data_IF_839047720584
#
_entry.id   IF_839047720584
#
_cell.length_a   1.000
_cell.length_b   1.000
_cell.length_c   1.000
_cell.angle_alpha   90.00
_cell.angle_beta   90.00
_cell.angle_gamma   90.00
#
_symmetry.space_group_name_H-M   'P 1'
#
loop_
_entity.id
_entity.type
_entity.pdbx_description
1 polymer ?
#
# COMPACT_ATOMS: atom_id res chain seq x y z
N UNK A 1 -4.15 23.53 11.80
CA UNK A 1 -4.06 22.06 11.76
C UNK A 1 -2.91 21.85 12.52
N UNK A 2 -2.47 21.12 13.58
CA UNK A 2 -1.66 20.40 14.33
C UNK A 2 -0.71 19.46 13.51
N UNK A 3 0.35 19.82 12.68
CA UNK A 3 1.12 19.01 11.57
C UNK A 3 1.47 17.62 13.15
N UNK A 4 1.21 16.37 12.88
CA UNK A 4 1.19 15.07 13.76
C UNK A 4 2.85 14.61 13.16
N UNK A 5 4.04 15.22 14.19
CA UNK A 5 5.06 14.16 13.66
C UNK A 5 5.39 13.07 14.90
N UNK A 6 6.25 12.49 12.91
CA UNK A 6 5.69 10.79 13.35
C UNK A 6 7.52 11.02 13.96
N UNK A 7 8.43 11.70 13.63
CA UNK A 7 10.03 11.36 14.37
C UNK A 7 10.07 10.58 15.40
N UNK A 8 9.31 11.17 16.61
CA UNK A 8 9.40 10.68 17.84
C UNK A 8 9.30 8.81 17.30
N UNK A 9 8.87 8.01 16.31
CA UNK A 9 8.33 6.63 16.35
C UNK A 9 9.05 6.42 15.04
N UNK A 10 10.03 7.16 14.52
CA UNK A 10 10.61 6.82 13.27
C UNK A 10 11.29 5.36 13.58
N UNK A 11 11.89 5.21 15.07
CA UNK A 11 12.51 3.82 15.18
C UNK A 11 11.48 2.83 15.60
N UNK A 12 10.39 3.26 15.95
CA UNK A 12 9.14 1.85 16.18
C UNK A 12 8.32 1.68 15.35
N UNK A 13 8.67 1.71 13.91
CA UNK A 13 7.69 1.69 12.78
C UNK A 13 8.94 1.04 11.48
N UNK A 14 8.56 -0.74 11.25
CA UNK A 14 9.65 -1.13 10.32
C UNK A 14 9.05 -0.67 8.57
N UNK A 15 7.58 -0.35 8.67
CA UNK A 15 6.94 -0.12 7.88
C UNK A 15 5.74 0.45 7.95
N UNK A 16 4.99 0.73 6.81
CA UNK A 16 3.57 1.34 7.16
C UNK A 16 2.25 0.94 6.07
N UNK A 17 1.48 0.03 6.37
CA UNK A 17 0.76 -0.62 5.53
C UNK A 17 -0.55 0.21 5.20
N UNK A 18 -0.68 0.61 3.80
CA UNK A 18 -1.54 1.69 3.41
C UNK A 18 -3.35 0.80 2.51
N UNK A 19 -4.30 0.59 2.81
CA UNK A 19 -5.81 0.62 2.88
C UNK A 19 -6.38 1.09 1.53
N UNK A 20 -5.97 2.48 2.23
CA UNK A 20 -6.96 3.85 2.31
C UNK A 20 -6.64 3.96 0.29
N UNK A 21 -7.70 3.85 -0.46
CA UNK A 21 -7.55 4.13 -2.07
C UNK A 21 -7.05 5.23 -2.30
N UNK A 22 -7.38 6.27 -1.53
CA UNK A 22 -6.85 7.72 -1.82
C UNK A 22 -5.28 7.87 -1.55
N UNK A 23 -4.93 7.69 -0.53
CA UNK A 23 -3.33 7.64 0.05
C UNK A 23 -2.79 6.97 -0.97
N UNK A 24 -3.32 5.60 -1.23
CA UNK A 24 -2.68 4.42 -2.07
C UNK A 24 -2.23 5.28 -2.97
N UNK A 25 -3.51 5.75 -3.75
CA UNK A 25 -3.20 6.25 -5.56
C UNK A 25 -2.10 7.60 -4.88
N UNK A 26 -2.32 8.85 -4.07
CA UNK A 26 -1.09 9.47 -4.22
C UNK A 26 0.41 8.68 -3.90
N UNK A 27 0.21 7.75 -3.50
CA UNK A 27 2.02 7.33 -3.20
C UNK A 27 2.23 6.55 -3.81
N UNK A 28 1.73 5.90 -4.66
CA UNK A 28 1.77 4.66 -5.68
C UNK A 28 1.38 5.40 -7.30
N UNK A 29 0.81 5.76 -7.46
CA UNK A 29 0.14 6.18 -8.89
C UNK A 29 -0.90 5.09 -9.22
N UNK A 30 -1.18 3.71 -8.42
CA UNK A 30 -2.17 2.84 -8.82
C UNK A 30 -3.20 3.45 -8.27
N UNK A 31 -4.49 3.42 -9.51
CA UNK A 31 -5.87 3.96 -9.56
C UNK A 31 -6.73 2.87 -9.31
N UNK A 32 -6.30 1.37 -9.38
CA UNK A 32 -7.32 0.28 -8.95
C UNK A 32 -7.75 0.25 -7.56
N UNK A 33 -8.84 -0.16 -7.42
CA UNK A 33 -9.92 -0.37 -5.99
C UNK A 33 -9.45 -1.24 -5.00
N UNK A 34 -8.52 -2.52 -5.52
CA UNK A 34 -8.02 -3.49 -4.35
C UNK A 34 -6.85 -3.51 -3.92
N UNK A 35 -6.28 -3.99 -2.91
CA UNK A 35 -5.40 -3.95 -2.72
C UNK A 35 -4.78 -3.21 -1.80
N UNK A 36 -3.15 -3.45 -1.41
CA UNK A 36 -2.93 -2.69 -0.17
C UNK A 36 -1.74 -2.22 -0.60
N UNK A 37 -0.75 -0.86 -0.15
CA UNK A 37 0.53 -0.51 -0.23
C UNK A 37 1.53 -0.92 0.81
N UNK A 38 2.53 -1.23 0.95
CA UNK A 38 3.49 -1.42 2.01
C UNK A 38 4.59 -0.93 1.64
N UNK A 39 4.96 0.21 2.82
CA UNK A 39 6.03 1.09 2.26
C UNK A 39 7.01 0.33 3.76
N UNK A 40 8.52 0.53 3.13
CA UNK A 40 9.43 0.12 4.13
C UNK A 40 10.52 0.89 4.27
N UNK A 41 11.49 0.94 5.16
CA UNK A 41 12.34 2.19 5.20
C UNK A 41 13.30 1.62 3.79
N UNK A 42 13.31 0.34 3.23
CA UNK A 42 13.50 -0.32 1.52
C UNK A 42 13.22 0.13 0.94
N UNK A 43 11.96 0.50 0.86
CA UNK A 43 11.07 0.13 -1.07
C UNK A 43 9.93 -0.21 -0.83
N UNK A 44 9.12 0.48 -1.52
CA UNK A 44 7.58 0.22 -1.90
C UNK A 44 7.19 -1.50 -2.46
N UNK A 45 5.82 -2.12 -1.98
CA UNK A 45 5.07 -2.88 -2.81
C UNK A 45 3.99 -2.97 -2.79
N UNK A 46 3.41 -3.21 -4.09
CA UNK A 46 2.29 -3.03 -4.29
C UNK A 46 1.13 -4.45 -4.38
N UNK A 47 0.61 -5.19 -3.03
CA UNK A 47 0.17 -5.99 -2.79
C UNK A 47 -1.72 -6.14 -3.40
N UNK A 48 -1.82 -6.47 -4.71
CA UNK A 48 -3.03 -6.33 -5.31
C UNK A 48 -3.55 -7.78 -5.42
N UNK A 49 -4.88 -8.16 -5.34
CA UNK A 49 -5.01 -9.56 -5.21
C UNK A 49 -5.49 -9.86 -7.06
N UNK A 50 -4.80 -10.62 -7.81
CA UNK A 50 -4.48 -11.13 -8.74
C UNK A 50 -6.05 -11.79 -9.01
N UNK A 51 -7.22 -10.80 -9.24
CA UNK A 51 -8.05 -10.74 -9.76
C UNK A 51 -8.74 -11.83 -11.17
N UNK A 52 -7.52 -12.65 -11.36
CA UNK A 52 -6.90 -13.39 -12.61
C UNK A 52 -6.36 -15.24 -12.63
N UNK A 53 -6.30 -14.86 -11.25
CA UNK A 53 -6.08 -16.40 -10.91
C UNK A 53 -6.79 -17.91 -11.13
N UNK A 54 -8.65 -17.44 -11.26
CA UNK A 54 -9.64 -17.78 -11.50
C UNK A 54 -10.07 -18.13 -13.15
N UNK A 55 -9.24 -17.34 -13.86
CA UNK A 55 -9.44 -17.22 -15.74
C UNK A 55 -8.33 -18.18 -16.34
N UNK A 56 -8.04 -19.50 -15.17
CA UNK A 56 -6.73 -20.24 -15.56
C UNK A 56 -7.62 -22.01 -16.10
N UNK A 57 -8.38 -21.69 -15.83
CA UNK A 57 -9.27 -23.05 -16.09
C UNK A 57 -10.32 -23.71 -16.77
N UNK A 58 -10.90 -22.49 -17.85
CA UNK A 58 -11.83 -23.43 -18.84
C UNK A 58 -11.32 -22.91 -20.17
N UNK A 59 -10.38 -23.32 -20.94
CA UNK A 59 -10.57 -23.99 -22.41
C UNK A 59 -10.22 -25.37 -22.71
#
# INVERSE_FOLDING_TARGET
>A
MRAFSLEPYQAQFDALLISDSHHKRYLSGFTGSGGHLLLTATGAELLVAGKYWDQVGEQ
#
